data_IF_795627674963
#
_entry.id   IF_795627674963
#
_cell.length_a   1.000
_cell.length_b   1.000
_cell.length_c   1.000
_cell.angle_alpha   90.00
_cell.angle_beta   90.00
_cell.angle_gamma   90.00
#
_symmetry.space_group_name_H-M   'P 1'
#
loop_
_entity.id
_entity.type
_entity.pdbx_description
1 polymer ?
#
# COMPACT_ATOMS: atom_id res chain seq x y z
N UNK A 1 22.51 0.44 -4.16
CA UNK A 1 21.85 -0.37 -5.26
C UNK A 1 22.26 -1.83 -4.80
N UNK A 2 23.53 -2.30 -5.01
CA UNK A 2 23.64 -3.57 -5.36
C UNK A 2 23.72 -4.45 -3.91
N UNK A 3 23.71 -4.25 -2.85
CA UNK A 3 23.22 -4.16 -1.29
C UNK A 3 21.83 -4.42 -1.24
N UNK A 4 20.74 -3.34 -1.94
CA UNK A 4 19.50 -3.77 -1.72
C UNK A 4 19.06 -4.72 -2.97
N UNK A 5 19.59 -4.60 -3.63
CA UNK A 5 19.17 -5.85 -5.06
C UNK A 5 19.53 -7.42 -4.64
N UNK A 6 20.89 -7.76 -3.69
CA UNK A 6 21.12 -8.54 -3.63
C UNK A 6 20.34 -9.13 -2.34
N UNK A 7 19.77 -8.00 -1.09
CA UNK A 7 19.21 -8.52 -0.02
C UNK A 7 17.23 -8.47 -0.55
N UNK A 8 17.19 -8.06 -1.73
CA UNK A 8 15.86 -8.50 -2.12
C UNK A 8 16.00 -10.28 -2.38
N UNK A 9 16.87 -10.95 -2.92
CA UNK A 9 17.29 -12.49 -3.11
C UNK A 9 17.38 -12.65 -4.28
N UNK A 10 17.90 -11.35 -5.37
CA UNK A 10 18.39 -11.79 -6.33
C UNK A 10 19.73 -12.30 -6.18
N UNK A 11 20.91 -12.61 -5.39
CA UNK A 11 22.04 -13.38 -5.22
C UNK A 11 21.94 -14.33 -5.91
N UNK A 12 20.92 -15.36 -5.14
CA UNK A 12 20.50 -17.09 -5.47
C UNK A 12 20.10 -16.99 -6.94
N UNK A 13 19.84 -16.37 -7.88
CA UNK A 13 19.65 -16.74 -8.61
C UNK A 13 20.33 -15.91 -10.21
N UNK A 14 20.29 -16.59 -11.66
CA UNK A 14 20.79 -15.97 -12.20
C UNK A 14 21.10 -14.40 -12.62
N UNK A 15 20.96 -13.94 -12.09
CA UNK A 15 20.74 -12.22 -12.02
C UNK A 15 22.33 -11.54 -10.96
N UNK A 16 23.30 -11.89 -11.26
CA UNK A 16 24.33 -11.22 -10.05
C UNK A 16 24.31 -10.11 -9.85
N UNK A 17 24.04 -9.77 -8.51
CA UNK A 17 23.91 -7.93 -8.34
C UNK A 17 24.94 -7.44 -8.54
N UNK A 18 26.16 -7.73 -8.50
CA UNK A 18 27.10 -6.75 -8.54
C UNK A 18 27.80 -6.37 -10.48
N UNK A 19 26.87 -7.17 -11.12
CA UNK A 19 27.56 -6.85 -12.49
C UNK A 19 26.65 -5.47 -12.71
N UNK A 20 25.84 -5.24 -11.64
CA UNK A 20 24.82 -3.58 -12.30
C UNK A 20 25.94 -2.60 -12.62
N UNK A 21 25.79 -2.00 -13.67
CA UNK A 21 26.46 -0.88 -13.63
C UNK A 21 25.41 0.45 -12.96
N UNK A 22 26.05 1.12 -12.06
CA UNK A 22 24.89 1.95 -11.40
C UNK A 22 26.00 3.67 -11.85
N UNK A 23 25.07 4.24 -12.87
CA UNK A 23 24.90 5.42 -13.41
C UNK A 23 24.03 6.71 -12.17
N UNK A 24 24.82 7.44 -11.51
CA UNK A 24 24.26 8.19 -11.01
C UNK A 24 24.50 9.73 -11.48
N UNK A 25 23.32 10.64 -11.42
CA UNK A 25 23.43 12.24 -11.27
C UNK A 25 22.18 12.82 -10.36
N UNK A 26 23.03 13.22 -9.49
CA UNK A 26 22.06 13.99 -8.17
C UNK A 26 22.17 15.14 -8.56
N UNK A 27 21.16 16.07 -8.61
CA UNK A 27 20.68 17.67 -8.85
C UNK A 27 20.46 18.13 -7.57
N UNK A 28 20.65 18.91 -6.74
CA UNK A 28 20.23 19.55 -5.62
C UNK A 28 19.10 20.36 -6.44
N UNK A 29 18.05 20.22 -5.21
CA UNK A 29 16.75 20.74 -5.57
C UNK A 29 17.10 21.88 -5.29
N UNK A 30 16.63 23.66 -6.20
CA UNK A 30 16.68 24.91 -5.58
C UNK A 30 15.43 24.76 -4.71
N UNK A 31 15.13 25.34 -3.79
CA UNK A 31 13.58 25.27 -3.12
C UNK A 31 13.30 26.62 -3.70
N UNK A 32 12.11 26.67 -4.35
CA UNK A 32 11.09 27.67 -4.74
C UNK A 32 11.24 29.02 -3.75
N UNK A 33 11.81 29.69 -3.21
CA UNK A 33 11.77 30.87 -2.21
C UNK A 33 10.26 31.60 -3.40
N UNK A 34 9.23 30.96 -2.87
CA UNK A 34 8.22 32.23 -3.21
C UNK A 34 8.62 33.58 -2.22
N UNK A 35 8.52 34.79 -2.83
CA UNK A 35 8.89 35.94 -2.35
C UNK A 35 8.60 36.48 -0.71
N UNK A 36 9.52 36.55 -0.29
CA UNK A 36 9.46 36.87 1.38
C UNK A 36 8.97 37.12 2.47
N UNK A 37 6.98 36.95 2.06
CA UNK A 37 5.84 37.38 2.52
C UNK A 37 4.92 36.23 2.59
N UNK A 38 5.24 35.28 1.65
CA UNK A 38 4.90 33.94 1.72
C UNK A 38 5.16 32.67 2.44
N UNK A 39 4.17 32.00 2.99
CA UNK A 39 4.33 30.94 3.38
C UNK A 39 5.82 29.87 3.05
N UNK A 40 6.49 29.40 4.18
CA UNK A 40 7.72 29.02 3.16
C UNK A 40 7.83 27.50 2.50
N UNK A 41 8.22 26.83 1.67
CA UNK A 41 8.00 25.98 0.66
C UNK A 41 7.39 24.39 1.12
N UNK A 42 8.02 24.43 2.70
CA UNK A 42 7.62 23.33 3.54
C UNK A 42 5.94 23.37 4.14
N UNK A 43 4.96 24.79 3.82
CA UNK A 43 3.91 25.04 4.32
C UNK A 43 2.60 25.34 2.94
N UNK A 44 3.19 24.69 2.42
CA UNK A 44 2.41 24.78 0.87
C UNK A 44 2.40 23.72 0.12
N UNK A 45 1.52 23.22 -0.19
CA UNK A 45 1.14 22.35 -1.74
C UNK A 45 2.28 22.63 -2.57
N UNK A 46 2.90 21.72 -2.48
CA UNK A 46 4.18 21.58 -4.17
C UNK A 46 3.68 21.17 -5.26
N UNK A 47 2.62 20.50 -5.39
CA UNK A 47 2.05 19.72 -6.53
C UNK A 47 0.24 19.84 -6.59
N UNK A 48 -0.12 20.66 -7.93
CA UNK A 48 -1.92 19.90 -8.08
C UNK A 48 -2.06 18.65 -7.95
N UNK A 49 -2.79 17.75 -7.28
CA UNK A 49 -2.95 16.35 -7.28
C UNK A 49 -4.51 16.34 -6.33
N UNK A 50 -5.04 15.23 -6.76
CA UNK A 50 -6.13 14.78 -5.68
C UNK A 50 -5.90 13.25 -5.12
N UNK A 51 -6.21 12.77 -4.07
CA UNK A 51 -5.88 11.73 -3.49
C UNK A 51 -6.88 11.16 -2.61
N UNK A 52 -6.96 10.06 -2.77
CA UNK A 52 -7.87 9.12 -2.15
C UNK A 52 -7.69 7.95 -0.85
N UNK A 53 -8.69 7.97 -0.04
CA UNK A 53 -8.20 7.44 0.83
C UNK A 53 -9.42 6.62 1.43
N UNK A 54 -9.46 5.25 1.56
CA UNK A 54 -10.21 4.35 1.86
C UNK A 54 -10.17 3.63 3.27
N UNK A 55 -11.17 3.04 3.91
CA UNK A 55 -11.62 2.38 4.93
C UNK A 55 -12.79 1.31 4.42
N UNK A 56 -12.87 -0.27 5.09
CA UNK A 56 -14.00 -0.48 5.62
C UNK A 56 -13.69 -1.49 6.74
N UNK A 57 -15.08 -2.30 7.29
CA UNK A 57 -15.11 -2.67 8.11
C UNK A 57 -14.82 -4.23 7.44
N UNK A 58 -14.24 -5.04 6.47
CA UNK A 58 -14.56 -5.87 5.93
C UNK A 58 -13.64 -7.01 6.50
N UNK A 59 -12.42 -6.19 6.98
CA UNK A 59 -11.04 -6.77 7.70
C UNK A 59 -10.49 -6.36 9.07
N UNK A 60 -9.72 -6.62 9.87
CA UNK A 60 -9.67 -6.18 10.86
C UNK A 60 -8.30 -5.07 10.64
N UNK A 61 -7.63 -5.09 9.35
CA UNK A 61 -6.59 -4.30 8.75
C UNK A 61 -7.78 -2.77 8.33
N UNK A 62 -9.22 -2.76 8.29
CA UNK A 62 -10.21 -1.75 7.81
C UNK A 62 -9.46 -1.50 5.83
N UNK A 63 -9.63 -2.91 5.70
CA UNK A 63 -9.27 -2.53 3.97
C UNK A 63 -9.70 -4.14 3.14
N UNK A 64 -10.45 -3.82 1.93
CA UNK A 64 -10.98 -4.90 1.30
C UNK A 64 -10.32 -5.95 1.10
N UNK A 65 -10.81 -6.92 1.54
CA UNK A 65 -10.85 -8.55 2.09
C UNK A 65 -9.49 -9.46 0.49
N UNK A 66 -9.68 -8.73 -0.45
CA UNK A 66 -9.66 -9.37 -1.64
C UNK A 66 -7.45 -9.07 -1.91
N UNK A 67 -7.32 -7.59 -1.17
CA UNK A 67 -6.27 -6.81 -0.89
C UNK A 67 -5.32 -7.57 0.47
N UNK A 68 -5.88 -7.77 1.31
CA UNK A 68 -5.41 -8.01 2.38
C UNK A 68 -5.27 -9.73 2.22
N UNK A 69 -6.01 -10.38 1.65
CA UNK A 69 -5.23 -12.03 1.57
C UNK A 69 -4.19 -12.08 0.51
N UNK A 70 -4.64 -11.04 -0.87
CA UNK A 70 -3.47 -11.13 -2.18
C UNK A 70 -2.11 -10.63 -1.07
N UNK A 71 -1.74 -10.04 -0.56
CA UNK A 71 -0.65 -9.56 0.27
C UNK A 71 -0.49 -10.42 1.36
N UNK A 72 -1.09 -11.31 2.26
CA UNK A 72 -0.82 -12.07 3.16
C UNK A 72 -0.10 -13.47 2.40
N UNK A 73 -0.42 -13.84 0.78
CA UNK A 73 -0.19 -14.86 -0.31
C UNK A 73 0.89 -14.28 -0.33
N UNK A 74 1.57 -13.09 -0.74
CA UNK A 74 2.68 -12.61 -0.83
C UNK A 74 3.71 -12.75 -0.01
N UNK A 75 3.73 -12.05 0.71
CA UNK A 75 4.21 -12.14 2.50
C UNK A 75 5.11 -13.60 2.60
N UNK A 76 3.83 -14.85 2.29
CA UNK A 76 3.69 -16.00 3.27
C UNK A 76 5.00 -16.56 1.99
N UNK A 77 5.13 -16.16 0.76
CA UNK A 77 5.74 -16.88 -0.69
C UNK A 77 6.95 -15.94 0.09
N UNK A 78 7.02 -14.85 0.38
CA UNK A 78 8.52 -14.52 0.73
C UNK A 78 9.18 -14.97 1.54
N UNK A 79 8.54 -15.64 2.94
CA UNK A 79 9.05 -15.61 4.16
C UNK A 79 9.22 -17.50 3.55
N UNK A 80 8.73 -18.82 2.93
CA UNK A 80 8.99 -19.29 2.34
C UNK A 80 10.36 -19.44 1.68
N UNK A 81 10.35 -18.57 0.60
CA UNK A 81 11.42 -18.28 0.08
C UNK A 81 13.07 -17.94 1.18
N UNK A 82 12.73 -16.73 1.99
CA UNK A 82 13.84 -16.57 3.05
C UNK A 82 14.27 -17.88 4.32
N UNK A 83 12.80 -18.76 4.31
CA UNK A 83 13.25 -19.89 4.88
C UNK A 83 14.02 -21.44 4.18
N UNK A 84 13.86 -20.74 2.54
CA UNK A 84 14.37 -21.99 1.71
C UNK A 84 13.45 -22.94 1.93
N UNK A 85 12.41 -23.21 2.09
CA UNK A 85 11.36 -24.26 2.32
C UNK A 85 11.15 -24.74 0.91
N UNK A 86 11.16 -23.96 -0.32
CA UNK A 86 10.93 -24.22 -1.27
C UNK A 86 12.33 -23.62 -1.99
N UNK A 87 13.24 -24.70 -2.52
CA UNK A 87 14.49 -24.00 -2.58
C UNK A 87 14.36 -23.73 -4.10
N UNK A 88 15.33 -22.86 -4.64
CA UNK A 88 15.27 -21.90 -6.06
C UNK A 88 13.82 -21.26 -6.30
N UNK A 89 13.51 -20.83 -5.24
CA UNK A 89 12.07 -19.55 -5.40
C UNK A 89 12.85 -18.29 -5.77
N UNK A 90 12.49 -18.10 -6.79
CA UNK A 90 12.78 -16.26 -7.11
C UNK A 90 12.44 -15.65 -6.14
N UNK A 91 12.87 -14.50 -6.02
CA UNK A 91 11.96 -13.55 -5.37
C UNK A 91 10.45 -12.68 -6.30
N UNK A 92 10.85 -12.99 -7.36
CA UNK A 92 9.26 -12.58 -7.96
C UNK A 92 8.50 -13.34 -7.65
N UNK A 93 7.06 -12.79 -7.76
CA UNK A 93 6.17 -13.29 -7.36
C UNK A 93 4.82 -12.65 -7.18
N UNK A 94 3.74 -13.24 -7.70
CA UNK A 94 2.75 -12.21 -7.42
C UNK A 94 1.26 -12.84 -6.99
N UNK A 95 0.16 -12.52 -6.59
CA UNK A 95 -0.73 -12.92 -5.89
C UNK A 95 -1.79 -12.02 -6.25
N UNK A 96 -2.69 -12.84 -6.85
CA UNK A 96 -4.77 -12.80 -7.05
C UNK A 96 -5.46 -13.00 -6.48
N UNK A 97 -6.58 -12.33 -5.70
CA UNK A 97 -7.42 -12.36 -5.18
C UNK A 97 -8.93 -12.63 -5.75
N UNK A 98 -9.99 -13.38 -6.18
CA UNK A 98 -11.31 -12.97 -7.10
C UNK A 98 -12.29 -13.11 -5.91
N UNK A 99 -12.69 -12.15 -5.25
CA UNK A 99 -13.94 -12.01 -4.21
C UNK A 99 -15.17 -11.94 -4.92
N UNK A 100 -16.22 -12.29 -4.44
CA UNK A 100 -17.69 -12.62 -4.89
C UNK A 100 -18.29 -11.45 -3.52
N UNK A 101 -18.87 -10.30 -3.55
CA UNK A 101 -19.40 -9.13 -3.29
C UNK A 101 -21.03 -9.98 -3.12
N UNK A 102 -22.04 -9.38 -2.13
CA UNK A 102 -23.57 -9.40 -2.04
C UNK A 102 -23.34 -8.34 -1.38
N UNK A 103 -24.17 -7.02 -2.77
CA UNK A 103 -24.03 -5.63 -2.38
C UNK A 103 -22.44 -5.37 -2.33
N UNK A 104 -21.82 -5.07 -1.02
CA UNK A 104 -20.72 -4.25 -0.80
C UNK A 104 -20.00 -5.32 0.32
N UNK A 105 -20.65 -6.30 0.94
CA UNK A 105 -19.83 -7.61 1.39
C UNK A 105 -18.99 -8.29 0.78
N UNK A 106 -18.27 -9.12 1.60
CA UNK A 106 -17.55 -9.76 0.79
C UNK A 106 -18.73 -11.46 1.31
N UNK A 107 -18.44 -12.22 0.22
CA UNK A 107 -18.81 -13.78 0.13
C UNK A 107 -18.38 -14.84 0.26
N UNK A 108 -17.63 -14.75 -1.14
CA UNK A 108 -17.03 -16.09 -1.25
C UNK A 108 -15.64 -15.56 -1.78
N UNK A 109 -14.41 -16.73 -1.86
CA UNK A 109 -13.44 -16.29 -2.55
C UNK A 109 -13.24 -17.21 -3.90
N UNK A 110 -13.95 -16.45 -4.74
CA UNK A 110 -14.06 -16.90 -6.35
C UNK A 110 -12.91 -17.25 -7.14
N UNK A 111 -11.59 -17.26 -6.56
CA UNK A 111 -10.45 -17.57 -7.25
C UNK A 111 -9.30 -16.93 -6.21
N UNK A 112 -8.15 -18.22 -6.91
CA UNK A 112 -6.63 -17.39 -6.26
C UNK A 112 -5.57 -17.77 -7.27
N UNK A 113 -4.92 -16.67 -7.84
CA UNK A 113 -3.96 -16.72 -8.50
C UNK A 113 -2.46 -16.26 -7.88
N UNK A 114 -1.55 -17.51 -8.20
CA UNK A 114 -0.36 -17.33 -8.05
C UNK A 114 0.87 -17.55 -8.49
N UNK A 115 1.43 -16.53 -9.18
CA UNK A 115 2.48 -16.84 -10.16
C UNK A 115 3.86 -17.03 -9.31
N UNK A 116 4.98 -18.00 -9.58
CA UNK A 116 6.04 -17.79 -8.97
C UNK A 116 7.11 -18.30 -9.68
N UNK A 117 8.37 -17.97 -9.64
CA UNK A 117 9.27 -18.22 -11.03
C UNK A 117 10.42 -18.61 -9.38
N UNK A 118 10.89 -20.04 -10.49
CA UNK A 118 11.90 -20.74 -9.49
C UNK A 118 13.47 -21.58 -11.11
N UNK A 119 14.34 -21.42 -9.88
CA UNK A 119 15.24 -22.23 -11.50
C UNK A 119 15.74 -23.47 -11.18
N UNK A 120 15.14 -24.64 -12.54
CA UNK A 120 15.46 -25.55 -12.21
C UNK A 120 14.61 -26.45 -13.75
N UNK A 121 14.67 -27.52 -14.27
CA UNK A 121 13.99 -28.71 -15.01
C UNK A 121 12.87 -28.59 -14.73
N UNK A 122 12.41 -29.37 -15.86
CA UNK A 122 10.55 -29.30 -15.99
C UNK A 122 10.40 -30.71 -15.08
N UNK A 123 11.20 -31.63 -14.40
CA UNK A 123 10.77 -32.27 -13.99
C UNK A 123 10.63 -32.03 -12.30
N UNK A 124 11.49 -30.70 -11.91
CA UNK A 124 11.06 -29.90 -10.78
C UNK A 124 9.81 -29.09 -10.63
N UNK A 125 9.53 -28.62 -12.15
CA UNK A 125 8.42 -27.52 -12.16
C UNK A 125 6.68 -28.73 -11.58
N UNK A 126 6.73 -29.41 -11.68
CA UNK A 126 5.58 -30.66 -11.68
C UNK A 126 5.17 -30.69 -9.82
N UNK A 127 6.22 -30.65 -9.42
CA UNK A 127 6.61 -30.86 -7.87
C UNK A 127 6.58 -29.42 -7.19
N UNK A 128 6.97 -28.41 -7.89
CA UNK A 128 6.54 -27.12 -7.42
C UNK A 128 5.20 -26.78 -7.59
N UNK A 129 4.27 -26.94 -8.39
CA UNK A 129 3.03 -26.45 -7.84
C UNK A 129 2.62 -26.99 -6.49
N UNK A 130 2.29 -28.25 -6.46
CA UNK A 130 2.17 -29.04 -5.18
C UNK A 130 2.78 -28.21 -3.99
N UNK A 131 3.95 -27.54 -4.11
CA UNK A 131 4.28 -27.38 -2.51
C UNK A 131 4.24 -25.87 -2.72
N UNK A 132 4.15 -25.14 -4.12
CA UNK A 132 3.68 -23.95 -3.91
C UNK A 132 2.07 -23.76 -2.84
N UNK A 133 1.40 -24.41 -3.49
CA UNK A 133 0.22 -24.68 -3.22
C UNK A 133 0.01 -24.81 -1.05
N UNK A 134 0.70 -25.67 -1.44
CA UNK A 134 0.29 -26.01 0.53
C UNK A 134 1.36 -25.41 1.10
N UNK A 135 2.59 -25.12 0.53
CA UNK A 135 3.43 -23.84 1.30
C UNK A 135 3.22 -22.22 1.91
N UNK A 136 2.15 -22.19 0.87
CA UNK A 136 1.61 -20.68 0.51
C UNK A 136 -0.16 -20.61 0.15
N UNK A 137 -0.76 -21.20 -0.24
CA UNK A 137 -1.77 -20.81 -0.63
C UNK A 137 -2.81 -21.54 0.61
N UNK A 138 -2.71 -23.06 0.87
CA UNK A 138 -3.42 -23.67 2.19
C UNK A 138 -2.79 -23.23 3.47
N UNK A 139 -1.66 -22.43 3.89
CA UNK A 139 -1.14 -21.88 4.86
C UNK A 139 -1.63 -20.61 5.26
N UNK A 140 -2.36 -20.00 4.11
CA UNK A 140 -2.73 -18.55 3.97
C UNK A 140 -4.51 -18.64 4.14
N UNK A 141 -4.83 -19.78 3.22
CA UNK A 141 -6.67 -19.74 3.46
C UNK A 141 -6.31 -21.03 4.18
N UNK A 142 -7.54 -20.13 5.27
CA UNK A 142 -7.88 -20.85 6.66
C UNK A 142 -9.17 -21.11 6.17
N UNK A 143 -9.53 -21.82 6.99
CA UNK A 143 -11.28 -22.89 6.80
C UNK A 143 -12.25 -21.59 6.46
N UNK A 144 -12.48 -20.49 6.71
CA UNK A 144 -12.84 -19.58 6.74
C UNK A 144 -12.97 -18.65 5.53
N UNK A 145 -11.48 -19.22 4.55
CA UNK A 145 -11.51 -18.57 3.16
C UNK A 145 -11.20 -19.43 2.22
N UNK A 146 -12.04 -20.55 2.05
CA UNK A 146 -11.43 -21.83 1.72
C UNK A 146 -12.17 -21.69 0.15
N UNK A 147 -11.33 -22.20 -0.63
CA UNK A 147 -11.12 -21.68 -2.34
C UNK A 147 -11.22 -23.62 -2.76
N UNK A 148 -12.47 -23.73 -3.55
CA UNK A 148 -12.42 -24.65 -4.62
C UNK A 148 -11.10 -24.85 -4.77
N UNK A 149 -10.55 -26.34 -5.27
CA UNK A 149 -9.22 -26.83 -5.69
C UNK A 149 -9.32 -26.40 -7.39
N UNK A 150 -10.52 -26.33 -8.55
CA UNK A 150 -10.33 -25.83 -9.60
C UNK A 150 -10.24 -24.58 -9.56
N UNK A 151 -10.73 -23.49 -8.51
CA UNK A 151 -10.57 -22.28 -8.63
C UNK A 151 -9.09 -22.00 -7.85
N UNK A 152 -8.10 -22.85 -8.10
CA UNK A 152 -6.61 -22.30 -7.35
C UNK A 152 -5.83 -22.26 -9.12
N UNK A 153 -5.87 -21.43 -8.94
CA UNK A 153 -4.36 -21.50 -10.35
C UNK A 153 -3.03 -21.01 -9.83
N UNK A 154 -1.79 -21.78 -9.90
CA UNK A 154 -0.50 -21.89 -9.72
C UNK A 154 0.13 -21.75 -11.20
N UNK A 155 0.98 -20.52 -11.32
CA UNK A 155 1.45 -20.57 -12.81
C UNK A 155 2.87 -20.49 -12.21
N UNK A 156 3.63 -21.62 -12.50
CA UNK A 156 5.18 -21.22 -12.73
C UNK A 156 6.17 -21.08 -13.67
N UNK A 157 6.76 -20.68 -13.44
CA UNK A 157 7.77 -20.66 -14.82
C UNK A 157 8.93 -21.17 -14.13
N UNK A 158 10.01 -21.36 -15.32
CA UNK A 158 11.98 -21.82 -14.75
C UNK A 158 12.43 -20.56 -16.01
N UNK A 159 11.83 -19.30 -16.34
CA UNK A 159 12.85 -18.97 -16.94
C UNK A 159 13.65 -17.77 -15.76
N UNK A 160 14.74 -17.09 -16.58
CA UNK A 160 14.68 -16.09 -15.70
C UNK A 160 14.14 -15.41 -15.72
N UNK A 161 14.09 -14.47 -14.17
CA UNK A 161 13.03 -13.58 -13.82
C UNK A 161 14.27 -11.88 -13.74
N UNK A 162 13.40 -11.35 -12.99
CA UNK A 162 14.55 -10.27 -11.80
C UNK A 162 14.58 -8.88 -13.30
N UNK A 163 14.77 -7.99 -12.34
CA UNK A 163 15.52 -6.75 -12.87
C UNK A 163 15.87 -6.92 -14.45
N UNK A 164 16.49 -8.14 -14.59
CA UNK A 164 16.99 -8.01 -16.14
C UNK A 164 15.83 -8.32 -17.65
N UNK A 165 14.55 -8.89 -16.67
CA UNK A 165 13.42 -8.91 -17.99
C UNK A 165 12.35 -7.90 -17.58
N UNK A 166 11.90 -7.27 -16.39
CA UNK A 166 11.53 -6.62 -16.13
C UNK A 166 12.25 -5.47 -15.04
N UNK A 167 11.94 -4.05 -14.73
CA UNK A 167 12.34 -3.31 -13.85
C UNK A 167 11.08 -2.05 -14.04
N UNK A 168 11.56 -1.71 -13.02
CA UNK A 168 10.76 0.01 -12.68
C UNK A 168 9.27 -0.22 -13.22
N UNK A 169 8.95 -0.51 -11.58
CA UNK A 169 7.60 -0.90 -11.48
C UNK A 169 6.78 -0.36 -10.50
N UNK A 170 7.29 1.04 -9.92
CA UNK A 170 7.16 2.04 -9.36
C UNK A 170 6.18 3.23 -9.81
N UNK A 171 4.83 3.45 -9.37
CA UNK A 171 3.51 3.96 -10.00
C UNK A 171 3.44 2.96 -11.03
N UNK A 172 3.35 2.10 -11.61
CA UNK A 172 2.78 1.05 -12.42
C UNK A 172 1.96 -0.12 -11.55
N UNK A 173 1.82 -0.05 -10.40
CA UNK A 173 0.80 -0.63 -9.74
C UNK A 173 0.48 -0.29 -8.33
N UNK A 174 -0.32 1.08 -8.67
CA UNK A 174 -0.63 1.83 -7.27
C UNK A 174 -2.22 1.33 -6.49
N UNK A 175 -2.58 0.35 -6.83
CA UNK A 175 -3.30 -0.66 -6.99
C UNK A 175 -2.83 -1.19 -5.61
N UNK A 176 -1.92 -2.53 -5.99
CA UNK A 176 -1.04 -3.14 -5.00
C UNK A 176 -0.47 -2.40 -3.66
N UNK A 177 -0.25 -1.24 -4.03
CA UNK A 177 0.43 -0.26 -3.00
C UNK A 177 -0.79 0.28 -2.22
N UNK A 178 -2.25 0.43 -2.37
CA UNK A 178 -3.09 0.81 -1.69
C UNK A 178 -3.98 0.09 -1.37
N UNK A 179 -5.66 -0.36 -2.28
CA UNK A 179 -6.36 -1.08 -1.96
C UNK A 179 -7.02 -2.15 -2.64
N UNK A 180 -6.08 -2.66 -3.51
CA UNK A 180 -6.30 -3.41 -4.85
C UNK A 180 -7.29 -2.39 -5.70
N UNK A 181 -7.99 -3.13 -6.77
CA UNK A 181 -8.82 -2.69 -7.43
C UNK A 181 -10.64 -2.60 -6.93
N UNK A 182 -10.36 -2.46 -5.49
CA UNK A 182 -12.10 -2.18 -4.79
C UNK A 182 -12.34 -0.24 -4.57
N UNK A 183 -11.57 0.23 -4.38
CA UNK A 183 -11.63 1.78 -4.44
C UNK A 183 -10.85 2.93 -5.32
N UNK A 184 -10.85 4.24 -5.33
CA UNK A 184 -10.08 4.80 -6.15
C UNK A 184 -9.01 4.91 -5.53
N UNK A 185 -7.93 5.73 -6.03
CA UNK A 185 -6.81 5.79 -6.21
C UNK A 185 -6.31 7.11 -6.59
N UNK A 186 -5.03 7.96 -6.24
CA UNK A 186 -4.92 9.16 -7.24
C UNK A 186 -4.12 9.09 -8.81
N UNK A 187 -3.28 7.90 -8.93
CA UNK A 187 -2.78 7.03 -10.18
C UNK A 187 -1.12 7.59 -9.72
N UNK A 188 -1.08 8.48 -8.89
CA UNK A 188 0.26 8.89 -8.55
C UNK A 188 1.03 7.53 -7.92
N UNK A 189 2.68 7.33 -8.08
CA UNK A 189 3.16 6.81 -7.24
C UNK A 189 3.36 7.21 -6.14
N UNK A 190 3.08 6.38 -4.94
CA UNK A 190 3.34 6.88 -3.34
C UNK A 190 5.17 6.64 -3.21
N UNK A 191 5.99 5.42 -3.48
CA UNK A 191 7.21 5.15 -3.62
C UNK A 191 7.86 5.95 -4.21
N UNK A 192 9.03 6.32 -3.43
CA UNK A 192 10.50 7.31 -4.44
C UNK A 192 9.90 8.28 -4.16
N UNK A 193 8.97 8.97 -3.69
CA UNK A 193 8.69 10.06 -3.36
C UNK A 193 8.75 10.70 -2.19
N UNK A 194 9.49 12.58 -1.86
CA UNK A 194 9.63 12.65 -0.96
C UNK A 194 8.47 12.91 -0.32
N UNK A 195 8.62 12.53 1.45
CA UNK A 195 7.96 12.56 2.00
C UNK A 195 6.27 14.37 2.23
N UNK A 196 7.38 15.11 2.17
CA UNK A 196 6.61 16.26 1.56
C UNK A 196 5.67 16.48 1.00
N UNK A 197 5.28 15.60 -0.50
CA UNK A 197 4.95 15.49 -1.40
C UNK A 197 3.29 15.19 -1.35
N UNK A 198 2.22 16.00 -1.52
CA UNK A 198 1.33 15.94 -1.42
C UNK A 198 0.78 14.95 -2.02
N UNK A 199 1.34 14.01 -3.03
CA UNK A 199 0.87 13.17 -3.74
C UNK A 199 0.93 11.86 -2.91
N UNK A 200 1.87 11.60 -1.88
CA UNK A 200 1.99 10.63 -1.28
C UNK A 200 1.63 10.92 0.37
N UNK A 201 1.50 12.11 0.75
CA UNK A 201 1.47 12.37 2.19
C UNK A 201 0.00 12.62 1.95
N UNK A 202 -0.94 13.27 1.36
CA UNK A 202 -1.82 13.33 1.10
C UNK A 202 -2.77 12.36 0.65
N UNK A 203 -2.21 10.89 -0.01
CA UNK A 203 -3.04 9.80 0.28
C UNK A 203 -2.86 9.36 1.66
N UNK A 204 -1.79 9.43 2.56
CA UNK A 204 -1.75 8.85 3.91
C UNK A 204 -3.03 9.34 4.70
N UNK A 205 -2.71 10.98 4.71
CA UNK A 205 -3.79 12.07 5.08
C UNK A 205 -5.21 11.25 4.89
N UNK A 206 -5.64 10.99 3.80
CA UNK A 206 -6.43 10.70 3.22
C UNK A 206 -7.16 9.19 4.17
N UNK A 207 -6.20 8.34 3.78
CA UNK A 207 -6.19 6.87 4.49
C UNK A 207 -6.62 7.14 5.93
N UNK A 208 -6.02 7.76 6.46
CA UNK A 208 -5.68 8.20 8.09
C UNK A 208 -7.65 8.47 8.44
N UNK A 209 -8.08 9.97 7.76
CA UNK A 209 -9.34 9.84 7.84
C UNK A 209 -10.26 8.74 7.90
N UNK A 210 -10.03 8.31 6.29
CA UNK A 210 -11.40 7.74 6.21
C UNK A 210 -11.23 6.15 7.39
N UNK A 211 -9.95 5.73 7.59
CA UNK A 211 -9.62 4.75 8.65
C UNK A 211 -10.55 5.18 10.42
N UNK A 212 -10.15 6.67 10.75
CA UNK A 212 -11.02 6.77 11.58
C UNK A 212 -12.55 7.23 11.54
N UNK A 213 -12.89 7.29 10.51
CA UNK A 213 -14.28 7.46 10.41
C UNK A 213 -15.09 6.02 10.48
N UNK A 214 -14.58 5.31 10.02
CA UNK A 214 -14.66 3.48 9.96
C UNK A 214 -14.83 3.21 11.80
N UNK A 215 -13.33 3.61 12.21
CA UNK A 215 -13.20 2.83 13.53
C UNK A 215 -13.91 4.09 14.37
N UNK A 216 -14.18 4.98 14.23
CA UNK A 216 -15.32 5.83 14.69
C UNK A 216 -16.99 5.26 15.08
N UNK A 217 -16.97 4.55 13.82
CA UNK A 217 -18.27 4.05 14.40
C UNK A 217 -19.46 4.95 13.12
N UNK A 218 -18.96 5.86 12.50
CA UNK A 218 -20.05 6.46 11.23
C UNK A 218 -20.03 5.98 10.76
N UNK A 219 -19.25 5.09 9.58
CA UNK A 219 -19.65 4.59 8.74
C UNK A 219 -19.39 3.55 8.51
N UNK A 220 -19.42 1.90 7.72
CA UNK A 220 -19.26 0.86 7.56
C UNK A 220 -18.02 1.06 6.50
N UNK A 221 -18.23 1.83 5.43
CA UNK A 221 -17.02 1.98 4.40
C UNK A 221 -16.75 3.49 4.51
N UNK A 222 -15.55 3.98 3.79
CA UNK A 222 -15.44 5.63 4.03
C UNK A 222 -14.62 5.97 2.96
N UNK A 223 -14.66 6.25 2.10
CA UNK A 223 -13.96 6.92 0.94
C UNK A 223 -13.65 8.43 1.45
N UNK A 224 -12.13 8.81 1.42
CA UNK A 224 -12.49 10.24 1.20
C UNK A 224 -11.28 10.64 0.39
N UNK A 225 -11.76 12.13 -0.23
CA UNK A 225 -10.86 12.46 -1.56
C UNK A 225 -10.28 14.26 -0.55
N UNK A 226 -9.10 14.33 -1.36
CA UNK A 226 -8.58 15.39 -0.87
C UNK A 226 -7.98 15.62 -1.79
N UNK A 227 -8.00 17.67 -2.54
CA UNK A 227 -7.74 18.17 -4.03
C UNK A 227 -6.62 19.36 -2.70
N UNK A 228 -5.17 19.23 -3.56
CA UNK A 228 -4.65 20.30 -3.46
C UNK A 228 -4.26 20.98 -4.79
N UNK A 229 -3.81 22.43 -4.45
CA UNK A 229 -3.15 23.10 -5.29
C UNK A 229 -1.78 23.89 -4.98
N UNK A 230 -0.97 23.40 -6.43
CA UNK A 230 0.58 24.06 -5.97
C UNK A 230 0.27 25.41 -5.31
N UNK A 231 1.19 25.58 -4.22
CA UNK A 231 1.27 27.00 -3.61
C UNK A 231 0.27 27.66 -2.53
N UNK A 232 -1.22 26.79 -2.36
CA UNK A 232 -1.58 26.77 -1.36
C UNK A 232 -1.30 26.04 -0.31
N UNK A 233 -1.62 26.49 1.35
CA UNK A 233 -1.52 25.93 2.41
C UNK A 233 -2.11 25.04 2.82
N UNK A 234 -4.06 25.29 2.49
CA UNK A 234 -4.94 24.45 2.78
C UNK A 234 -5.47 23.40 1.58
N UNK A 235 -6.13 22.36 1.66
CA UNK A 235 -6.92 21.41 0.40
C UNK A 235 -7.59 22.75 -0.21
N UNK A 236 -7.65 22.33 -1.29
CA UNK A 236 -9.03 22.87 -2.13
C UNK A 236 -10.50 22.34 -1.96
N UNK A 237 -10.46 21.01 -1.62
CA UNK A 237 -12.04 19.96 -1.44
C UNK A 237 -11.59 19.38 -0.87
N UNK A 238 -12.12 18.89 0.32
CA UNK A 238 -11.98 17.72 1.39
C UNK A 238 -13.60 17.11 0.80
N UNK A 239 -14.05 15.72 0.53
CA UNK A 239 -15.13 15.27 0.19
C UNK A 239 -14.84 13.73 0.94
N UNK A 240 -16.31 13.82 1.44
CA UNK A 240 -16.26 12.27 1.93
C UNK A 240 -17.26 11.14 1.32
N UNK A 241 -17.51 10.20 1.04
CA UNK A 241 -18.54 9.07 0.81
C UNK A 241 -18.29 8.01 1.32
N UNK A 242 -19.23 7.63 1.62
CA UNK A 242 -19.66 6.51 2.75
C UNK A 242 -20.38 5.36 2.14
N UNK A 243 -20.31 5.54 0.56
CA UNK A 243 -21.52 4.54 0.37
C UNK A 243 -22.92 4.13 0.64
N UNK A 244 -23.49 4.92 1.07
CA UNK A 244 -24.81 5.17 2.17
C UNK A 244 -25.07 3.96 3.27
N UNK A 245 -23.84 3.72 3.79
CA UNK A 245 -23.32 3.40 4.89
C UNK A 245 -23.20 4.23 6.18
N UNK A 246 -23.18 5.28 5.78
CA UNK A 246 -23.06 6.35 7.24
C UNK A 246 -24.47 6.73 8.03
N UNK A 247 -23.99 6.82 9.61
CA UNK A 247 -24.95 6.97 10.29
C UNK A 247 -25.25 8.58 10.33
N UNK A 248 -24.50 9.39 9.43
CA UNK A 248 -24.60 10.69 9.61
C UNK A 248 -24.41 11.31 7.75
N UNK A 249 -24.97 12.43 7.46
CA UNK A 249 -24.72 12.72 5.87
C UNK A 249 -23.19 13.34 5.81
N UNK A 250 -22.71 12.74 4.59
CA UNK A 250 -21.57 12.07 4.13
C UNK A 250 -20.38 13.90 4.47
N UNK A 251 -21.43 15.10 4.58
CA UNK A 251 -21.46 16.65 4.16
C UNK A 251 -21.01 16.83 5.59
N UNK A 252 -21.25 16.40 6.60
CA UNK A 252 -21.62 16.54 7.96
C UNK A 252 -20.04 15.69 8.68
N UNK A 253 -20.02 14.20 7.87
CA UNK A 253 -18.39 13.87 8.04
C UNK A 253 -17.31 14.32 7.81
N UNK A 254 -17.63 15.41 6.28
CA UNK A 254 -16.73 15.92 5.86
C UNK A 254 -16.00 17.19 6.30
N UNK A 255 -17.43 17.93 7.13
CA UNK A 255 -16.77 18.79 8.05
C UNK A 255 -15.86 18.69 9.30
N UNK A 256 -16.42 17.61 9.98
CA UNK A 256 -16.37 17.22 11.19
C UNK A 256 -14.61 16.62 10.67
N UNK A 257 -14.02 16.17 10.11
CA UNK A 257 -12.64 15.73 9.87
C UNK A 257 -12.22 16.71 8.90
N UNK A 258 -12.45 17.93 8.71
CA UNK A 258 -11.50 18.87 8.49
C UNK A 258 -11.76 19.91 9.69
N UNK A 259 -12.08 20.00 10.47
CA UNK A 259 -11.84 20.33 11.83
C UNK A 259 -10.95 19.51 12.83
N UNK A 260 -10.71 18.67 12.91
CA UNK A 260 -10.25 17.77 13.67
C UNK A 260 -8.83 17.27 13.40
N UNK A 261 -8.76 17.24 11.75
CA UNK A 261 -7.24 16.99 11.48
C UNK A 261 -6.91 18.40 10.83
N UNK A 262 -5.54 18.66 10.51
CA UNK A 262 -4.72 19.46 9.74
C UNK A 262 -5.01 18.58 8.74
N UNK A 263 -5.26 19.38 7.39
CA UNK A 263 -4.81 18.56 6.16
C UNK A 263 -3.20 19.86 5.54
N UNK A 264 -3.48 20.66 6.28
CA UNK A 264 -2.28 21.38 5.60
C UNK A 264 -0.82 20.27 5.39
N UNK A 265 0.20 20.34 4.44
CA UNK A 265 1.09 19.76 4.41
C UNK A 265 1.93 20.16 6.01
N UNK A 266 2.25 21.55 6.58
CA UNK A 266 2.84 21.51 7.57
C UNK A 266 1.97 20.51 8.75
N UNK A 267 0.53 20.74 9.35
CA UNK A 267 -0.14 20.13 9.81
C UNK A 267 0.03 18.26 9.53
N UNK A 268 0.24 17.78 8.69
CA UNK A 268 0.46 16.63 8.30
C UNK A 268 1.93 16.04 8.43
N UNK A 269 3.04 16.89 8.33
CA UNK A 269 4.34 16.55 8.89
C UNK A 269 4.02 16.45 10.19
N UNK A 270 3.91 17.67 11.11
CA UNK A 270 3.32 17.18 12.73
C UNK A 270 2.68 15.68 13.19
N UNK A 271 1.65 15.61 12.18
CA UNK A 271 0.59 14.87 12.49
C UNK A 271 1.26 13.22 12.58
N UNK A 272 1.77 13.14 11.46
CA UNK A 272 2.75 11.75 10.74
C UNK A 272 4.57 11.92 11.60
N UNK A 273 4.68 12.64 12.12
CA UNK A 273 6.33 13.06 12.56
C UNK A 273 7.31 12.78 11.19
N UNK A 274 6.73 13.14 10.27
CA UNK A 274 7.71 13.17 8.72
C UNK A 274 8.91 13.68 8.88
N UNK A 275 9.80 14.93 9.44
CA UNK A 275 10.74 14.32 9.74
C UNK A 275 12.00 13.60 10.27
N UNK A 276 10.83 12.49 11.24
CA UNK A 276 11.82 11.84 12.18
C UNK A 276 11.55 10.12 11.23
N UNK A 277 10.22 10.11 10.49
CA UNK A 277 10.21 8.70 10.07
C UNK A 277 11.82 8.33 9.07
N UNK A 278 11.83 9.48 8.55
CA UNK A 278 13.94 8.79 7.94
C UNK A 278 14.86 8.44 8.95
N UNK A 279 14.93 8.77 10.10
CA UNK A 279 15.69 8.14 10.42
C UNK A 279 15.60 7.04 11.54
N UNK A 280 14.33 6.66 11.48
CA UNK A 280 13.67 5.62 11.62
C UNK A 280 14.00 3.94 11.34
N UNK A 281 14.47 2.95 12.17
CA UNK A 281 14.26 1.52 11.62
C UNK A 281 15.63 2.00 10.79
N UNK A 282 17.03 2.60 11.34
CA UNK A 282 18.23 2.65 10.78
C UNK A 282 17.99 2.93 9.24
N UNK A 283 17.16 4.26 9.14
CA UNK A 283 17.12 5.12 7.97
C UNK A 283 16.47 4.03 6.44
N UNK A 284 15.47 2.69 7.35
CA UNK A 284 14.60 2.23 6.42
C UNK A 284 13.50 2.19 6.52
N UNK A 285 12.93 3.28 7.44
CA UNK A 285 11.32 3.40 7.24
C UNK A 285 10.52 3.02 6.12
N UNK A 286 10.90 4.07 5.20
CA UNK A 286 10.57 4.82 3.61
C UNK A 286 10.82 3.46 2.85
N UNK A 287 12.13 2.76 2.97
CA UNK A 287 12.48 1.11 2.12
C UNK A 287 11.42 0.12 2.59
N UNK A 288 11.60 0.03 3.73
CA UNK A 288 10.36 -1.32 4.11
C UNK A 288 8.93 -1.07 3.49
N UNK A 289 8.26 0.24 3.26
CA UNK A 289 7.14 0.41 2.48
C UNK A 289 7.17 0.08 0.62
N UNK A 290 8.37 -0.42 0.33
CA UNK A 290 8.13 -0.83 -1.37
C UNK A 290 8.30 -2.27 -1.37
N UNK A 291 7.65 -2.60 -0.95
CA UNK A 291 6.93 -4.10 -0.69
C UNK A 291 5.65 -4.21 0.16
N UNK A 292 4.81 -4.84 -0.75
CA UNK A 292 3.48 -5.16 0.43
C UNK A 292 2.29 -3.93 0.26
N UNK A 293 2.55 -3.34 -0.56
CA UNK A 293 2.05 -1.56 0.16
C UNK A 293 2.23 -1.02 1.19
N UNK A 294 1.50 0.51 1.12
CA UNK A 294 1.66 1.38 1.99
C UNK A 294 0.55 1.44 3.50
N UNK A 295 -0.20 0.82 3.25
CA UNK A 295 -1.29 0.60 4.16
C UNK A 295 -1.27 -0.84 5.13
N UNK A 296 -1.77 -1.08 6.20
CA UNK A 296 -2.03 -2.27 6.96
C UNK A 296 -1.28 -2.52 7.43
N UNK A 297 0.51 -2.06 7.11
CA UNK A 297 1.45 -2.62 7.71
C UNK A 297 1.91 -2.67 9.37
N UNK A 298 0.46 -3.52 10.03
CA UNK A 298 1.34 -3.57 11.69
C UNK A 298 2.65 -3.52 12.20
N UNK A 299 2.97 -4.43 11.59
CA UNK A 299 4.13 -4.75 11.89
C UNK A 299 5.57 -3.46 11.58
N UNK A 300 4.91 -2.28 11.39
CA UNK A 300 5.48 -1.41 10.55
C UNK A 300 5.35 0.05 11.48
N UNK A 301 3.97 -0.29 12.36
CA UNK A 301 3.42 0.95 13.37
C UNK A 301 3.71 2.03 12.79
N UNK A 302 2.93 2.45 11.31
CA UNK A 302 2.40 3.54 10.64
C UNK A 302 1.77 4.44 11.58
N UNK A 303 2.03 5.81 11.40
CA UNK A 303 1.32 6.74 11.87
C UNK A 303 -0.29 7.09 10.88
N UNK A 304 -0.29 6.89 9.83
CA UNK A 304 -1.32 7.01 8.89
C UNK A 304 -2.33 5.79 9.29
N UNK A 305 -1.81 4.76 10.39
CA UNK A 305 -2.70 3.46 10.32
C UNK A 305 -3.27 4.04 11.77
N UNK A 306 -3.01 5.12 12.71
CA UNK A 306 -3.34 5.19 13.83
C UNK A 306 -4.91 5.17 13.75
N UNK A 307 -5.65 5.27 15.05
CA UNK A 307 -6.65 5.15 14.65
C UNK A 307 -7.41 6.62 16.34
N UNK A 308 -6.69 6.77 16.78
CA UNK A 308 -6.16 7.69 17.56
C UNK A 308 -7.03 9.18 17.72
N UNK A 309 -7.76 9.51 16.72
CA UNK A 309 -9.06 10.49 16.15
C UNK A 309 -10.38 10.13 16.13
N UNK A 310 -10.52 8.68 16.15
CA UNK A 310 -11.89 8.02 16.17
C UNK A 310 -12.47 8.69 17.12
N UNK A 311 -12.21 8.66 18.44
CA UNK A 311 -13.25 9.23 19.23
C UNK A 311 -13.91 10.90 19.85
N UNK A 312 -12.66 11.56 19.02
CA UNK A 312 -12.76 12.54 18.76
C UNK A 312 -13.85 13.06 18.08
N UNK A 313 -13.57 12.51 16.52
CA UNK A 313 -14.83 12.36 15.59
C UNK A 313 -16.09 11.96 15.73
N UNK A 314 -16.73 11.01 16.83
CA UNK A 314 -17.87 10.39 17.39
C UNK A 314 -18.51 11.74 18.51
N UNK A 315 -17.63 11.86 19.18
CA UNK A 315 -18.42 12.91 20.12
C UNK A 315 -18.23 14.44 19.15
N UNK A 316 -17.57 14.64 18.35
CA UNK A 316 -17.84 16.09 17.46
C UNK A 316 -18.88 15.41 16.61
N UNK A 317 -19.65 14.54 16.14
CA UNK A 317 -20.43 14.41 15.54
C UNK A 317 -22.08 13.92 15.98
N UNK A 318 -21.94 13.73 17.82
CA UNK A 318 -22.53 13.62 18.23
C UNK A 318 -23.85 15.15 18.48
#
# INVERSE_FOLDING_TARGET
>A
VHATVAEAGYADTDYDPQSVTVLSSVMASIPIRIDGSAPSAADTASVNTTVFGYACDQTSEMLPLAIVLAHRLARRMKDVRAANDIAHLHPDGQAQVSVRYEGRRPKDIEGVTLTAAATGSDQRRRGLTTLLREAIVDAVLTPEYRVPDDRVMIISSTGPGGPTRHAGLTGRKNDIDTYGSYSRHGGAALSGKDPSRMDRTGCYAARYAAKNVVAAGLADECEVQISYAMGRSEPVSVDVDTFSTGRVPDDRIARVICREIDFTPFGLGELFALHWLPRMRDGRFFRDLGAFGHFARKELNLPWEATDCAQRLAESVA
#
